data_IF_211847476473
#
_entry.id   IF_211847476473
#
_cell.length_a   1.000
_cell.length_b   1.000
_cell.length_c   1.000
_cell.angle_alpha   90.00
_cell.angle_beta   90.00
_cell.angle_gamma   90.00
#
_symmetry.space_group_name_H-M   'P 1'
#
loop_
_entity.id
_entity.type
_entity.pdbx_description
1 polymer ?
#
# COMPACT_ATOMS: atom_id res chain seq x y z
N UNK A 1 23.99 10.80 -15.06
CA UNK A 1 24.57 10.14 -13.08
C UNK A 1 24.08 11.17 -12.44
N UNK A 2 23.03 9.95 -11.81
CA UNK A 2 22.57 10.55 -10.71
C UNK A 2 23.10 10.96 -9.26
N UNK A 3 22.57 11.36 -8.04
CA UNK A 3 23.54 11.31 -6.96
C UNK A 3 23.90 9.91 -6.14
N UNK A 4 22.36 9.10 -6.29
CA UNK A 4 22.66 7.30 -6.14
C UNK A 4 23.63 6.69 -6.70
N UNK A 5 23.64 6.65 -8.26
CA UNK A 5 24.28 6.38 -9.08
C UNK A 5 25.92 6.67 -9.35
N UNK A 6 25.86 8.02 -8.70
CA UNK A 6 27.49 8.16 -8.33
C UNK A 6 28.03 8.40 -7.33
N UNK A 7 26.88 7.87 -6.12
CA UNK A 7 28.14 7.41 -4.60
C UNK A 7 27.81 5.84 -4.77
N UNK A 8 27.60 5.09 -5.99
CA UNK A 8 27.71 3.64 -5.58
C UNK A 8 28.54 3.81 -6.53
N UNK A 9 29.01 3.79 -7.62
CA UNK A 9 30.25 3.96 -8.31
C UNK A 9 31.23 4.12 -7.30
N UNK A 10 31.19 5.42 -6.95
CA UNK A 10 32.58 5.58 -6.01
C UNK A 10 32.29 4.98 -4.94
N UNK A 11 31.75 3.90 -4.70
CA UNK A 11 31.67 3.05 -3.48
C UNK A 11 32.48 1.67 -3.87
N UNK A 12 32.15 1.34 -5.77
CA UNK A 12 32.12 -0.09 -6.15
C UNK A 12 31.10 -0.84 -5.92
N UNK A 13 29.69 -0.02 -6.66
CA UNK A 13 28.91 -0.32 -7.16
C UNK A 13 28.09 -1.30 -5.99
N UNK A 14 27.33 -2.54 -6.74
CA UNK A 14 26.65 -3.61 -5.93
C UNK A 14 27.20 -4.22 -5.05
N UNK A 15 28.87 -4.58 -5.09
CA UNK A 15 29.86 -5.17 -4.82
C UNK A 15 30.47 -3.97 -3.47
N UNK A 16 29.82 -2.90 -3.43
CA UNK A 16 30.57 -2.08 -2.05
C UNK A 16 30.28 -2.62 -0.72
N UNK A 17 31.57 -2.50 -0.45
CA UNK A 17 31.16 -2.82 1.35
C UNK A 17 30.79 -2.48 2.22
N UNK A 18 30.67 -3.42 3.36
CA UNK A 18 29.75 -2.77 4.46
C UNK A 18 30.16 -1.61 5.17
N UNK A 19 31.05 -0.87 4.93
CA UNK A 19 32.03 0.31 5.29
C UNK A 19 30.97 1.54 4.88
N UNK A 20 30.20 0.87 3.31
CA UNK A 20 29.76 2.12 2.58
C UNK A 20 28.15 2.03 2.81
N UNK A 21 27.53 1.05 3.91
CA UNK A 21 25.83 1.13 3.63
C UNK A 21 25.20 2.43 4.27
N UNK A 22 25.78 2.79 5.74
CA UNK A 22 25.27 3.87 6.22
C UNK A 22 25.37 5.24 5.24
N UNK A 23 26.76 5.52 4.44
CA UNK A 23 26.04 6.42 3.52
C UNK A 23 25.50 6.13 2.08
N UNK A 24 25.71 5.31 1.91
CA UNK A 24 24.60 4.83 0.49
C UNK A 24 23.10 4.93 1.24
N UNK A 25 22.82 4.67 2.12
CA UNK A 25 21.58 4.51 2.77
C UNK A 25 20.61 6.03 2.87
N UNK A 26 22.14 6.73 3.21
CA UNK A 26 21.14 8.40 3.36
C UNK A 26 21.06 8.95 1.66
N UNK A 27 21.95 8.73 1.23
CA UNK A 27 21.66 9.03 -0.06
C UNK A 27 20.76 8.15 -1.25
N UNK A 28 20.03 7.06 -0.47
CA UNK A 28 19.08 6.46 -1.34
C UNK A 28 17.85 7.17 -0.63
N UNK A 29 17.68 7.37 0.68
CA UNK A 29 16.90 8.08 1.28
C UNK A 29 16.59 9.69 0.87
N UNK A 30 17.45 10.57 0.51
CA UNK A 30 17.20 11.30 -0.45
C UNK A 30 17.01 11.33 -1.89
N UNK A 31 17.26 10.31 -2.08
CA UNK A 31 16.67 9.99 -4.35
C UNK A 31 15.33 9.82 -4.02
N UNK A 32 15.11 8.35 -3.12
CA UNK A 32 13.38 7.99 -2.93
C UNK A 32 12.69 9.60 -2.55
N UNK A 33 13.25 10.56 -1.42
CA UNK A 33 12.53 11.32 -1.41
C UNK A 33 12.48 12.38 -2.73
N UNK A 34 13.08 12.73 -3.39
CA UNK A 34 13.20 13.22 -4.86
C UNK A 34 11.97 12.48 -5.73
N UNK A 35 12.21 11.06 -5.39
CA UNK A 35 11.55 10.38 -6.82
C UNK A 35 10.09 10.61 -6.26
N UNK A 36 9.67 10.84 -5.26
CA UNK A 36 8.08 10.62 -4.19
C UNK A 36 8.01 12.01 -5.07
N UNK A 37 8.62 13.67 -4.91
CA UNK A 37 8.35 14.42 -5.06
C UNK A 37 8.03 14.31 -6.89
N UNK A 38 9.06 14.05 -7.93
CA UNK A 38 9.10 13.73 -8.98
C UNK A 38 7.54 13.35 -9.70
N UNK A 39 7.15 11.75 -8.84
CA UNK A 39 6.24 10.93 -9.51
C UNK A 39 4.82 11.98 -9.42
N UNK A 40 4.55 13.24 -8.71
CA UNK A 40 3.13 14.42 -8.11
C UNK A 40 3.44 15.03 -9.58
N UNK A 41 4.54 15.43 -10.64
CA UNK A 41 4.39 16.40 -11.87
C UNK A 41 3.74 15.27 -12.77
N UNK A 42 3.19 16.27 -13.72
CA UNK A 42 2.49 16.00 -14.84
C UNK A 42 3.70 14.99 -15.51
N UNK A 43 4.63 14.59 -16.04
CA UNK A 43 6.11 14.54 -16.06
C UNK A 43 6.71 14.32 -15.42
N UNK A 44 7.60 13.03 -15.10
CA UNK A 44 8.18 12.38 -14.04
C UNK A 44 9.90 12.21 -14.53
N UNK A 45 10.98 12.97 -14.06
CA UNK A 45 11.99 12.12 -14.17
C UNK A 45 12.81 12.73 -15.19
N UNK A 46 12.35 13.99 -16.13
CA UNK A 46 13.35 14.52 -17.05
C UNK A 46 14.63 15.32 -17.00
N UNK A 47 14.88 15.86 -15.98
CA UNK A 47 16.15 16.11 -15.27
C UNK A 47 16.79 15.19 -14.97
N UNK A 48 16.10 14.03 -13.84
CA UNK A 48 17.03 13.35 -13.10
C UNK A 48 15.94 11.91 -12.81
N UNK A 49 15.89 10.61 -13.70
CA UNK A 49 15.20 9.66 -13.47
C UNK A 49 14.93 9.40 -12.37
N UNK A 50 13.18 8.57 -12.15
CA UNK A 50 12.98 8.60 -10.87
C UNK A 50 13.85 7.01 -10.23
N UNK A 51 14.62 7.10 -9.00
CA UNK A 51 15.19 6.03 -8.63
C UNK A 51 14.76 5.04 -7.98
N UNK A 52 14.73 3.48 -7.97
CA UNK A 52 14.39 2.42 -7.56
C UNK A 52 15.47 1.95 -6.85
N UNK A 53 15.70 1.41 -5.82
CA UNK A 53 17.04 0.46 -5.48
C UNK A 53 16.68 -0.79 -5.44
N UNK A 54 17.23 -1.70 -5.65
CA UNK A 54 17.38 -3.51 -5.49
C UNK A 54 18.53 -4.11 -5.07
N UNK A 55 18.23 -4.93 -4.21
CA UNK A 55 19.49 -5.30 -3.20
C UNK A 55 19.39 -7.23 -3.30
N UNK A 56 20.37 -7.56 -3.02
CA UNK A 56 20.61 -8.58 -3.04
C UNK A 56 20.19 -9.50 -2.19
N UNK A 57 18.90 -10.03 -1.96
CA UNK A 57 18.17 -10.49 -1.39
C UNK A 57 16.80 -10.04 -2.12
N UNK A 58 16.33 -9.46 -2.91
CA UNK A 58 15.50 -9.24 -3.54
C UNK A 58 14.08 -8.24 -2.75
N UNK A 59 14.77 -7.34 -2.36
CA UNK A 59 14.25 -5.98 -1.53
C UNK A 59 14.57 -4.91 -2.60
N UNK A 60 13.54 -4.35 -2.62
CA UNK A 60 13.65 -3.22 -3.61
C UNK A 60 12.84 -1.83 -2.75
N UNK A 61 13.41 -1.04 -2.44
CA UNK A 61 12.89 0.65 -2.63
C UNK A 61 12.50 1.40 -3.06
N UNK A 62 11.19 1.41 -3.34
CA UNK A 62 10.32 2.71 -4.21
C UNK A 62 9.83 4.03 -3.72
N UNK A 63 9.93 5.17 -4.20
CA UNK A 63 9.43 6.39 -3.71
C UNK A 63 7.87 6.12 -3.13
N UNK A 64 7.19 5.24 -3.12
CA UNK A 64 5.85 5.27 -2.84
C UNK A 64 5.15 5.14 -1.72
N UNK A 65 4.66 5.42 -0.86
CA UNK A 65 4.36 5.36 0.86
C UNK A 65 4.42 3.73 1.34
N UNK A 66 4.32 3.53 1.82
CA UNK A 66 4.55 1.81 2.90
C UNK A 66 2.87 2.25 3.00
N UNK A 67 2.25 2.26 3.52
CA UNK A 67 0.67 2.81 3.55
C UNK A 67 0.23 1.82 2.20
N UNK A 68 0.23 1.70 1.68
CA UNK A 68 0.16 0.88 0.05
C UNK A 68 -0.06 -0.94 0.23
N UNK A 69 0.78 -1.23 1.37
CA UNK A 69 0.18 -2.27 1.97
C UNK A 69 -0.67 -2.81 2.76
N UNK A 70 -1.31 -1.44 3.20
CA UNK A 70 -2.83 -1.55 4.15
C UNK A 70 -4.23 -0.63 3.37
N UNK A 71 -3.17 0.28 2.04
CA UNK A 71 -4.57 0.64 2.01
C UNK A 71 -3.73 0.96 -0.07
N UNK A 72 -4.57 0.26 -0.75
CA UNK A 72 -4.47 0.64 -1.97
C UNK A 72 -5.19 1.83 -2.99
N UNK A 73 -5.57 2.55 -2.57
CA UNK A 73 -5.90 4.00 -2.42
C UNK A 73 -5.37 4.79 -2.13
N UNK A 74 -3.68 4.49 -1.31
CA UNK A 74 -3.17 5.53 -1.01
C UNK A 74 -1.72 5.93 -1.58
N UNK A 75 -1.86 5.42 -2.66
CA UNK A 75 -1.02 6.12 -3.75
C UNK A 75 -1.78 6.50 -5.24
N UNK A 76 -1.20 7.34 -6.13
CA UNK A 76 -1.53 7.89 -7.50
C UNK A 76 -1.70 6.83 -8.09
N UNK A 77 -2.10 6.98 -9.75
CA UNK A 77 -1.93 6.11 -10.72
C UNK A 77 -0.39 5.60 -11.42
N UNK A 78 0.41 7.14 -11.10
CA UNK A 78 1.86 6.85 -11.61
C UNK A 78 2.47 6.09 -10.68
N UNK A 79 2.51 6.59 -9.59
CA UNK A 79 3.01 5.45 -8.26
C UNK A 79 2.95 4.47 -8.43
N UNK A 80 1.92 3.63 -8.64
CA UNK A 80 1.21 2.42 -8.56
C UNK A 80 2.11 1.73 -9.70
N UNK A 81 2.25 2.15 -11.34
CA UNK A 81 2.77 1.98 -12.42
C UNK A 81 3.66 1.31 -12.14
N UNK A 82 5.06 2.49 -11.27
CA UNK A 82 5.87 2.60 -10.77
C UNK A 82 6.23 1.31 -10.01
N UNK A 83 5.61 1.01 -8.79
CA UNK A 83 5.24 -0.09 -8.12
C UNK A 83 5.10 -1.20 -8.80
N UNK A 84 4.33 -1.65 -9.96
CA UNK A 84 3.87 -2.45 -10.43
C UNK A 84 4.97 -3.13 -11.43
N UNK A 85 5.63 -1.86 -11.57
CA UNK A 85 6.85 -2.32 -12.48
C UNK A 85 8.12 -3.15 -11.63
N UNK A 86 8.40 -2.72 -10.58
CA UNK A 86 9.40 -3.14 -9.55
C UNK A 86 8.39 -4.45 -8.91
N UNK A 87 7.31 -4.96 -8.88
CA UNK A 87 6.85 -6.15 -8.33
C UNK A 87 7.55 -7.11 -9.75
N UNK A 88 7.19 -6.31 -11.08
CA UNK A 88 7.55 -7.29 -12.24
C UNK A 88 9.12 -7.87 -12.12
N UNK A 89 9.90 -7.07 -12.12
CA UNK A 89 11.14 -6.83 -11.72
C UNK A 89 11.72 -7.99 -10.97
N UNK A 90 11.36 -7.86 -9.49
CA UNK A 90 11.41 -8.75 -8.56
C UNK A 90 11.28 -10.62 -8.72
N UNK A 91 9.68 -10.41 -9.94
CA UNK A 91 9.41 -11.89 -10.12
C UNK A 91 9.88 -12.11 -11.04
N UNK A 92 10.50 -11.32 -12.07
CA UNK A 92 11.90 -12.20 -13.44
C UNK A 92 13.04 -12.07 -13.11
N UNK A 93 13.37 -11.29 -12.19
CA UNK A 93 15.00 -11.75 -10.97
C UNK A 93 14.49 -12.96 -10.59
N UNK A 94 14.05 -13.26 -9.85
CA UNK A 94 13.58 -14.63 -9.24
C UNK A 94 13.07 -15.92 -9.63
N UNK A 95 12.83 -15.90 -11.08
CA UNK A 95 12.13 -16.68 -12.09
C UNK A 95 10.91 -18.08 -11.12
N UNK A 96 10.00 -17.51 -10.24
CA UNK A 96 9.43 -18.09 -9.57
C UNK A 96 8.73 -19.42 -10.14
N UNK A 97 8.43 -19.19 -11.89
CA UNK A 97 7.49 -19.88 -12.38
C UNK A 97 6.00 -19.52 -12.26
N UNK A 98 4.92 -19.87 -12.86
CA UNK A 98 3.67 -19.69 -13.13
C UNK A 98 2.77 -20.18 -11.10
N UNK A 99 2.22 -19.45 -11.05
CA UNK A 99 1.37 -19.67 -9.54
C UNK A 99 0.38 -20.73 -9.70
N UNK A 100 0.31 -21.47 -8.95
CA UNK A 100 -0.98 -23.00 -8.89
C UNK A 100 -2.61 -22.24 -8.06
N UNK A 101 -2.52 -21.26 -6.79
CA UNK A 101 -3.42 -20.57 -6.24
C UNK A 101 -2.33 -19.47 -4.91
N UNK A 102 -3.56 -19.11 -4.38
CA UNK A 102 -3.44 -17.84 -3.50
C UNK A 102 -2.05 -17.70 -2.60
N UNK A 103 -1.75 -19.11 -2.35
CA UNK A 103 -0.77 -19.61 -1.41
C UNK A 103 0.46 -19.20 -1.63
N UNK A 104 0.89 -19.57 -3.42
CA UNK A 104 1.97 -19.31 -4.23
C UNK A 104 2.12 -18.10 -3.76
N UNK A 105 1.74 -17.16 -3.93
CA UNK A 105 1.55 -15.28 -3.96
C UNK A 105 2.00 -15.20 -2.27
N UNK A 106 3.84 -14.38 -2.93
CA UNK A 106 4.81 -14.66 -1.69
C UNK A 106 5.46 -13.19 -1.69
N UNK A 107 4.93 -12.15 -2.14
CA UNK A 107 5.31 -10.36 -2.40
C UNK A 107 5.15 -10.03 -1.00
N UNK A 108 5.56 -9.77 -0.37
CA UNK A 108 5.67 -8.74 0.97
C UNK A 108 6.02 -7.28 0.69
N UNK A 109 5.33 -6.49 2.02
CA UNK A 109 5.99 -4.76 1.90
C UNK A 109 6.15 -4.75 3.72
N UNK A 110 7.39 -3.91 3.25
CA UNK A 110 7.70 -3.37 4.69
C UNK A 110 8.11 -1.35 4.30
N UNK A 111 9.04 -0.96 5.39
CA UNK A 111 8.79 0.39 5.18
C UNK A 111 10.44 0.55 5.92
N UNK A 112 10.48 1.69 4.94
CA UNK A 112 12.19 2.56 5.21
C UNK A 112 11.63 3.61 6.30
N UNK A 113 12.42 4.46 6.37
CA UNK A 113 12.71 5.56 7.58
C UNK A 113 12.17 6.41 6.21
N UNK A 114 11.10 7.85 6.81
CA UNK A 114 10.82 8.54 5.80
C UNK A 114 8.97 7.68 5.06
N UNK A 115 8.70 6.86 5.27
CA UNK A 115 7.73 6.15 5.23
C UNK A 115 7.58 5.97 3.63
N UNK A 116 8.85 5.19 2.86
CA UNK A 116 9.28 4.94 1.74
C UNK A 116 8.58 3.12 1.98
N UNK A 117 7.88 3.14 1.02
CA UNK A 117 7.69 1.13 0.01
C UNK A 117 9.20 0.49 0.27
N UNK A 118 9.09 -0.91 0.90
CA UNK A 118 10.01 -1.58 0.55
C UNK A 118 8.82 -2.64 -0.09
N UNK A 119 9.72 -3.15 -1.16
CA UNK A 119 8.78 -4.84 -1.48
C UNK A 119 10.06 -5.73 -1.34
N UNK A 120 9.16 -7.06 -1.11
CA UNK A 120 10.48 -7.87 -0.97
C UNK A 120 9.83 -9.52 -1.48
N UNK A 121 10.26 -10.35 -2.68
CA UNK A 121 10.11 -11.30 -3.39
C UNK A 121 11.02 -12.46 -2.44
N UNK A 122 10.61 -13.87 -2.36
CA UNK A 122 11.59 -14.96 -2.21
C UNK A 122 12.34 -15.11 -3.77
N UNK A 123 13.47 -14.96 -3.92
CA UNK A 123 14.33 -15.79 -4.88
C UNK A 123 15.70 -16.41 -4.44
N UNK A 124 16.29 -16.90 -5.62
CA UNK A 124 17.80 -17.49 -5.58
C UNK A 124 18.10 -17.14 -6.72
N UNK A 125 19.62 -16.71 -7.12
CA UNK A 125 20.46 -16.51 -8.46
C UNK A 125 20.64 -15.06 -8.19
N UNK A 126 20.99 -14.20 -7.93
CA UNK A 126 20.99 -12.95 -7.92
C UNK A 126 22.24 -12.29 -9.09
N UNK A 127 21.93 -11.64 -9.77
CA UNK A 127 22.74 -10.72 -10.78
C UNK A 127 22.71 -9.68 -10.83
N UNK A 128 23.42 -8.78 -10.37
CA UNK A 128 23.47 -7.40 -10.37
C UNK A 128 23.77 -6.52 -11.65
N UNK A 129 23.84 -7.24 -12.94
CA UNK A 129 23.79 -6.58 -13.85
C UNK A 129 22.25 -6.74 -14.89
N UNK A 130 21.49 -7.44 -14.42
CA UNK A 130 20.25 -8.15 -14.55
C UNK A 130 18.98 -6.60 -13.84
N UNK A 131 19.53 -6.25 -13.09
CA UNK A 131 18.83 -5.69 -12.45
C UNK A 131 18.29 -4.11 -13.38
N UNK A 132 19.30 -3.06 -13.64
CA UNK A 132 18.54 -2.32 -14.69
C UNK A 132 17.45 -2.85 -15.68
N UNK A 133 18.18 -3.85 -16.58
CA UNK A 133 17.26 -4.91 -17.84
C UNK A 133 16.39 -4.88 -17.43
N UNK A 134 15.66 -6.19 -16.24
CA UNK A 134 14.14 -6.53 -16.00
C UNK A 134 13.53 -5.15 -15.93
N UNK A 135 14.38 -4.00 -15.16
CA UNK A 135 13.13 -2.68 -14.52
C UNK A 135 12.89 -2.35 -16.21
N UNK A 136 13.69 -1.95 -16.59
CA UNK A 136 13.62 -1.00 -17.74
C UNK A 136 12.43 -1.71 -18.63
N UNK A 137 12.56 -3.31 -19.25
CA UNK A 137 11.84 -4.10 -20.00
C UNK A 137 10.24 -3.90 -18.64
N UNK A 138 10.08 -3.76 -17.57
CA UNK A 138 8.87 -3.44 -16.92
C UNK A 138 8.45 -2.35 -17.06
N UNK A 139 9.36 -1.04 -17.01
CA UNK A 139 9.18 0.28 -16.74
C UNK A 139 8.95 1.13 -18.27
N UNK A 140 9.51 0.63 -19.19
CA UNK A 140 9.30 1.11 -21.17
C UNK A 140 7.96 2.02 -21.32
N UNK A 141 7.22 1.14 -20.69
CA UNK A 141 5.43 1.60 -21.01
C UNK A 141 4.93 2.44 -20.52
N UNK A 142 5.24 2.83 -19.79
CA UNK A 142 4.72 3.99 -18.59
C UNK A 142 5.13 4.96 -19.11
N UNK A 143 3.74 5.82 -19.54
CA UNK A 143 3.69 7.11 -20.01
C UNK A 143 4.43 8.13 -18.72
N UNK A 144 5.09 9.11 -20.10
CA UNK A 144 5.99 10.53 -19.07
C UNK A 144 6.27 9.93 -18.17
N UNK A 145 6.77 8.73 -17.69
CA UNK A 145 7.63 8.53 -16.48
C UNK A 145 9.14 8.22 -17.10
N UNK A 146 10.30 8.70 -16.80
CA UNK A 146 11.80 8.44 -16.71
C UNK A 146 12.01 7.86 -15.77
N UNK A 147 12.67 6.36 -15.48
CA UNK A 147 13.08 5.93 -14.05
C UNK A 147 13.94 4.70 -14.56
N UNK A 148 14.52 4.56 -13.46
CA UNK A 148 15.83 3.83 -13.06
C UNK A 148 15.81 2.70 -11.50
N UNK A 149 16.62 1.60 -12.27
CA UNK A 149 16.87 0.37 -11.08
C UNK A 149 18.04 0.83 -10.84
N UNK A 150 18.38 0.87 -9.42
CA UNK A 150 20.19 0.49 -9.21
C UNK A 150 20.29 -0.86 -8.42
N UNK A 151 21.24 -1.71 -8.85
CA UNK A 151 21.32 -2.55 -7.93
C UNK A 151 22.40 -1.98 -6.71
N UNK A 152 22.01 -2.55 -5.15
CA UNK A 152 22.68 -1.57 -4.41
C UNK A 152 23.21 -2.79 -3.38
N UNK A 153 24.36 -2.92 -2.72
CA UNK A 153 25.16 -3.91 -1.87
C UNK A 153 24.13 -3.88 -1.02
N UNK A 154 23.59 -5.64 -0.34
CA UNK A 154 23.38 -5.93 0.77
C UNK A 154 23.44 -5.15 2.48
N UNK A 155 22.60 -4.81 2.72
CA UNK A 155 22.53 -3.93 3.87
C UNK A 155 22.46 -2.79 3.53
N UNK A 156 22.10 -2.11 2.45
CA UNK A 156 21.38 -0.69 2.20
C UNK A 156 20.11 -0.96 2.49
N UNK A 157 19.14 -1.90 1.63
CA UNK A 157 17.78 -1.78 2.19
C UNK A 157 17.34 -2.67 3.77
N UNK A 158 17.39 -1.69 4.57
CA UNK A 158 16.96 -2.54 5.85
C UNK A 158 15.58 -2.47 6.76
N UNK A 159 14.27 -3.22 5.65
CA UNK A 159 13.28 -2.82 5.89
C UNK A 159 13.15 -2.74 7.23
N UNK A 160 11.86 -2.55 8.24
CA UNK A 160 11.08 -3.12 9.77
C UNK A 160 10.59 -4.31 9.08
N UNK A 161 9.47 -4.44 9.60
CA UNK A 161 8.95 -5.87 9.39
C UNK A 161 8.18 -5.97 8.35
N UNK A 162 8.58 -7.02 7.89
CA UNK A 162 8.01 -6.97 6.75
C UNK A 162 6.45 -7.90 6.51
N UNK A 163 5.63 -7.92 5.47
CA UNK A 163 4.05 -8.26 5.82
C UNK A 163 3.43 -8.64 4.45
N UNK A 164 3.06 -9.45 4.54
CA UNK A 164 1.52 -9.97 3.44
C UNK A 164 0.92 -8.42 3.05
N UNK A 165 0.59 -8.01 1.64
CA UNK A 165 -0.62 -6.81 1.49
C UNK A 165 -1.70 -7.75 2.20
N UNK A 166 -2.43 -6.72 2.42
CA UNK A 166 -3.93 -7.03 3.06
C UNK A 166 -4.75 -7.36 2.35
N UNK A 167 -5.85 -8.33 2.14
CA UNK A 167 -6.72 -8.52 1.18
C UNK A 167 -6.47 -9.79 -0.13
N UNK A 168 -7.18 -10.18 -0.22
CA UNK A 168 -6.98 -11.87 -1.23
C UNK A 168 -6.77 -10.96 -2.88
N UNK A 169 -7.23 -9.92 -3.24
CA UNK A 169 -6.77 -8.97 -4.23
C UNK A 169 -6.40 -8.19 -4.47
N UNK A 170 -5.27 -7.37 -3.25
CA UNK A 170 -4.74 -6.11 -3.21
C UNK A 170 -3.80 -6.33 -4.21
N UNK A 171 -3.81 -4.84 -4.94
CA UNK A 171 -3.02 -4.74 -5.89
C UNK A 171 -1.22 -5.81 -6.35
N UNK A 172 -0.86 -5.20 -5.17
CA UNK A 172 0.78 -6.03 -5.37
C UNK A 172 0.46 -7.44 -5.71
N UNK A 173 -0.64 -7.95 -5.10
CA UNK A 173 -0.77 -9.66 -5.05
C UNK A 173 -1.05 -10.13 -6.62
N UNK A 174 -2.15 -8.89 -7.31
CA UNK A 174 -2.30 -8.95 -8.87
C UNK A 174 -1.20 -8.71 -9.35
N UNK A 175 -0.17 -8.00 -9.33
CA UNK A 175 0.89 -7.51 -9.97
C UNK A 175 1.88 -8.91 -10.01
N UNK A 176 2.04 -9.53 -8.93
CA UNK A 176 3.15 -10.77 -8.36
C UNK A 176 2.19 -11.70 -9.71
N UNK A 177 0.80 -12.04 -9.26
CA UNK A 177 0.46 -12.87 -10.62
C UNK A 177 0.25 -12.74 -11.85
N UNK A 178 0.67 -11.29 -12.54
CA UNK A 178 0.52 -10.67 -13.88
C UNK A 178 1.63 -11.30 -13.79
N UNK A 179 2.56 -10.92 -13.26
CA UNK A 179 4.46 -11.07 -14.32
C UNK A 179 4.56 -12.93 -13.86
N UNK A 180 4.08 -13.35 -12.95
CA UNK A 180 4.25 -14.85 -13.13
C UNK A 180 3.51 -15.86 -14.29
N UNK A 181 2.50 -15.07 -14.68
CA UNK A 181 1.68 -15.69 -16.23
C UNK A 181 2.63 -14.87 -16.80
N UNK A 182 3.49 -14.35 -17.13
CA UNK A 182 4.12 -13.75 -18.44
C UNK A 182 3.65 -12.56 -18.55
N UNK A 183 2.94 -11.82 -17.95
CA UNK A 183 2.42 -10.58 -18.13
C UNK A 183 3.03 -9.31 -17.65
N UNK A 184 2.61 -8.14 -17.94
CA UNK A 184 3.59 -7.20 -17.56
C UNK A 184 2.37 -6.17 -16.46
N UNK A 185 3.01 -6.10 -15.40
CA UNK A 185 1.87 -5.35 -14.42
C UNK A 185 1.40 -3.69 -14.34
N UNK A 186 2.65 -3.18 -14.82
CA UNK A 186 2.35 -2.07 -15.06
C UNK A 186 1.92 -1.70 -16.43
N UNK A 187 1.28 -2.18 -17.24
CA UNK A 187 0.71 -2.65 -18.61
C UNK A 187 -0.90 -3.45 -18.47
N UNK A 188 -1.25 -3.07 -19.83
CA UNK A 188 -2.52 -3.77 -19.84
C UNK A 188 -2.53 -5.41 -19.90
N UNK A 189 -3.70 -6.32 -18.75
CA UNK A 189 -3.44 -7.26 -18.68
C UNK A 189 -4.84 -8.03 -18.77
N UNK A 190 -5.74 -7.11 -19.75
CA UNK A 190 -7.54 -7.96 -20.15
C UNK A 190 -7.30 -9.25 -20.29
N UNK A 191 -6.25 -10.30 -21.53
CA UNK A 191 -5.74 -11.22 -21.69
C UNK A 191 -6.00 -12.43 -20.68
N UNK A 192 -5.12 -11.84 -19.52
CA UNK A 192 -4.81 -12.72 -18.31
C UNK A 192 -5.41 -12.51 -17.17
N UNK A 193 -6.63 -11.11 -17.18
CA UNK A 193 -7.51 -11.35 -16.26
C UNK A 193 -8.11 -12.29 -15.26
N UNK A 194 -8.98 -13.59 -16.31
CA UNK A 194 -9.06 -14.66 -15.69
C UNK A 194 -8.70 -15.54 -14.84
N UNK A 195 -7.05 -15.69 -15.31
CA UNK A 195 -6.28 -16.75 -14.88
C UNK A 195 -5.83 -15.65 -13.78
N UNK A 196 -5.74 -15.00 -13.63
CA UNK A 196 -5.11 -14.12 -12.24
C UNK A 196 -6.30 -14.08 -11.10
N UNK A 197 -7.82 -13.89 -11.72
CA UNK A 197 -9.09 -14.08 -10.96
C UNK A 197 -9.08 -15.41 -10.55
N UNK A 198 -8.63 -16.28 -11.28
CA UNK A 198 -9.29 -17.76 -10.96
C UNK A 198 -7.54 -18.01 -10.23
N UNK A 199 -6.65 -18.06 -10.23
CA UNK A 199 -5.17 -17.71 -9.05
C UNK A 199 -5.70 -17.11 -7.48
N UNK A 200 -6.15 -16.18 -7.89
CA UNK A 200 -6.28 -15.15 -6.18
C UNK A 200 -7.57 -15.82 -5.57
N UNK A 201 -8.77 -16.46 -6.52
CA UNK A 201 -9.83 -17.16 -5.98
C UNK A 201 -10.62 -15.92 -6.09
N UNK A 202 -12.02 -16.44 -5.27
CA UNK A 202 -12.78 -15.05 -5.36
C UNK A 202 -11.92 -14.05 -4.20
N UNK A 203 -12.19 -12.74 -4.86
CA UNK A 203 -11.69 -11.56 -3.78
C UNK A 203 -12.90 -11.80 -2.73
N UNK A 204 -12.30 -11.45 -1.37
CA UNK A 204 -12.92 -11.06 -0.52
C UNK A 204 -14.20 -10.17 -1.53
N UNK A 205 -15.13 -10.53 -1.10
CA UNK A 205 -16.72 -9.70 -1.23
C UNK A 205 -16.98 -9.35 0.03
N UNK A 206 -15.98 -8.31 0.64
CA UNK A 206 -16.86 -7.70 1.66
C UNK A 206 -17.21 -6.28 0.73
N UNK A 207 -18.53 -6.47 0.65
CA UNK A 207 -18.92 -4.95 -0.35
C UNK A 207 -18.24 -4.29 0.57
N UNK A 208 -17.76 -3.06 -0.13
CA UNK A 208 -17.31 -2.09 0.18
C UNK A 208 -17.89 -1.01 1.48
N UNK A 209 -17.17 -0.66 2.55
CA UNK A 209 -18.30 0.38 3.07
C UNK A 209 -19.41 1.32 2.53
N UNK A 210 -19.06 1.47 1.41
CA UNK A 210 -20.02 2.54 0.67
C UNK A 210 -20.73 1.96 0.05
N UNK A 211 -20.75 0.16 -0.42
CA UNK A 211 -21.39 -0.52 -1.38
C UNK A 211 -22.06 -1.70 -0.91
N UNK A 212 -22.06 -1.30 0.71
CA UNK A 212 -22.98 -2.36 1.84
C UNK A 212 -24.50 -2.09 1.73
N UNK A 213 -25.27 -3.22 1.18
CA UNK A 213 -26.64 -3.08 0.86
C UNK A 213 -27.71 -1.92 1.80
N UNK A 214 -26.99 -2.51 3.21
CA UNK A 214 -27.71 -1.60 4.13
C UNK A 214 -27.41 -0.40 4.81
N UNK A 215 -28.50 0.22 4.36
CA UNK A 215 -28.10 2.03 4.91
C UNK A 215 -27.37 2.62 5.76
N UNK A 216 -27.77 1.92 7.00
CA UNK A 216 -27.07 1.73 7.98
C UNK A 216 -25.96 1.43 8.44
N UNK A 217 -25.85 0.29 7.91
CA UNK A 217 -24.45 -0.76 8.35
C UNK A 217 -23.07 -0.01 6.89
N UNK A 218 -23.80 0.56 6.26
CA UNK A 218 -22.80 1.20 4.89
C UNK A 218 -22.35 2.20 5.46
N UNK A 219 -23.78 3.22 6.48
CA UNK A 219 -23.01 4.49 7.43
C UNK A 219 -21.86 3.92 8.75
N UNK A 220 -22.48 3.28 8.88
CA UNK A 220 -21.24 2.81 10.38
C UNK A 220 -20.07 2.68 10.17
N UNK A 221 -19.60 1.57 8.69
CA UNK A 221 -18.62 1.33 7.77
C UNK A 221 -18.02 2.43 7.43
N UNK A 222 -18.31 3.54 6.87
CA UNK A 222 -18.29 4.60 6.36
C UNK A 222 -17.52 5.56 7.86
N UNK A 223 -18.36 5.66 8.71
CA UNK A 223 -17.67 6.03 9.62
C UNK A 223 -16.57 6.09 10.84
N UNK A 224 -16.37 4.44 11.07
CA UNK A 224 -15.13 4.18 11.70
C UNK A 224 -14.27 3.75 10.75
N UNK A 225 -14.28 3.53 8.88
CA UNK A 225 -13.45 3.47 8.00
C UNK A 225 -12.43 4.83 8.11
N UNK A 226 -13.11 6.24 7.89
CA UNK A 226 -12.90 6.92 7.99
C UNK A 226 -12.28 7.73 9.39
N UNK A 227 -12.50 7.41 10.63
CA UNK A 227 -12.28 7.84 11.62
C UNK A 227 -10.83 7.26 11.81
N UNK A 228 -10.54 5.75 11.89
CA UNK A 228 -9.62 4.80 11.34
C UNK A 228 -8.24 5.73 10.81
N UNK A 229 -8.87 5.51 9.77
CA UNK A 229 -7.78 6.62 8.32
C UNK A 229 -7.06 7.96 9.04
N UNK A 230 -8.15 8.87 10.01
CA UNK A 230 -7.95 9.93 10.13
C UNK A 230 -7.03 9.56 11.72
N UNK A 231 -6.45 8.16 12.33
CA UNK A 231 -5.95 8.05 13.62
C UNK A 231 -6.98 8.37 14.63
N UNK A 232 -8.10 8.50 14.66
CA UNK A 232 -8.96 9.08 15.88
C UNK A 232 -9.24 8.10 16.73
N UNK A 233 -8.30 7.64 17.68
CA UNK A 233 -8.01 6.44 18.26
C UNK A 233 -8.20 7.28 19.85
N UNK A 234 -8.91 7.08 21.00
CA UNK A 234 -8.17 6.94 21.92
C UNK A 234 -8.24 8.60 22.63
N UNK A 235 -7.11 9.32 22.78
CA UNK A 235 -6.65 10.71 22.87
C UNK A 235 -7.01 11.95 21.54
N UNK A 236 -7.08 11.29 20.38
CA UNK A 236 -7.49 11.87 18.84
C UNK A 236 -8.55 11.87 19.13
N UNK A 237 -9.57 13.01 18.55
CA UNK A 237 -11.05 13.23 18.43
C UNK A 237 -11.94 14.07 17.72
N UNK A 238 -12.95 13.86 17.40
CA UNK A 238 -13.52 14.52 16.57
C UNK A 238 -14.69 15.32 17.13
N UNK A 239 -15.83 16.28 16.89
CA UNK A 239 -16.59 17.00 17.32
C UNK A 239 -17.60 15.56 16.59
N UNK A 240 -18.89 15.56 17.66
CA UNK A 240 -19.95 14.56 16.88
C UNK A 240 -20.66 14.09 15.68
N UNK A 241 -20.85 16.23 15.08
CA UNK A 241 -21.47 16.63 14.45
C UNK A 241 -21.03 16.19 12.85
N UNK A 242 -19.59 16.17 12.95
CA UNK A 242 -18.95 15.77 12.00
C UNK A 242 -18.69 14.02 11.35
N UNK A 243 -19.20 13.27 12.26
CA UNK A 243 -19.95 12.19 11.73
C UNK A 243 -20.42 12.00 10.58
N UNK A 244 -21.43 12.77 10.41
CA UNK A 244 -22.31 13.18 9.34
C UNK A 244 -21.89 14.30 8.16
N UNK A 245 -20.60 13.86 7.90
CA UNK A 245 -19.58 15.33 7.28
C UNK A 245 -19.46 14.30 5.95
N UNK A 246 -19.61 14.41 4.68
CA UNK A 246 -19.67 13.48 3.36
C UNK A 246 -20.72 12.63 3.27
N UNK A 247 -22.14 12.70 4.02
CA UNK A 247 -23.82 12.16 3.35
C UNK A 247 -24.18 13.19 2.81
N UNK A 248 -24.64 12.89 1.95
CA UNK A 248 -25.90 13.60 1.14
C UNK A 248 -27.58 13.81 1.93
N UNK A 249 -28.08 14.51 1.79
CA UNK A 249 -29.63 15.01 2.26
C UNK A 249 -29.91 14.17 3.34
N UNK A 250 -30.64 13.68 3.27
CA UNK A 250 -31.89 12.68 4.20
C UNK A 250 -30.51 11.50 4.71
N UNK A 251 -29.54 11.14 4.22
CA UNK A 251 -28.43 10.25 5.12
C UNK A 251 -27.72 10.81 6.01
N UNK A 252 -27.63 12.18 5.90
CA UNK A 252 -26.65 12.87 7.07
C UNK A 252 -27.64 12.45 8.52
N UNK A 253 -29.36 12.46 8.51
CA UNK A 253 -29.38 12.20 10.18
C UNK A 253 -29.52 10.95 10.20
N UNK A 254 -29.80 9.52 9.30
CA UNK A 254 -29.44 8.35 9.77
C UNK A 254 -27.82 8.45 10.19
N UNK A 255 -26.74 8.79 9.25
CA UNK A 255 -25.27 8.59 10.07
C UNK A 255 -25.46 9.48 11.53
N UNK A 256 -26.26 10.22 11.62
CA UNK A 256 -25.82 10.57 13.43
C UNK A 256 -26.62 10.02 13.94
N UNK A 257 -27.71 8.93 13.84
CA UNK A 257 -28.54 7.97 14.58
C UNK A 257 -27.64 6.71 14.57
N UNK A 258 -27.11 6.72 13.66
CA UNK A 258 -25.85 5.67 13.35
C UNK A 258 -24.77 5.76 14.30
N UNK A 259 -24.18 7.00 14.39
CA UNK A 259 -23.08 7.74 15.48
C UNK A 259 -23.48 6.88 16.83
N UNK A 260 -25.21 8.03 16.99
CA UNK A 260 -25.42 7.23 18.43
C UNK A 260 -25.42 5.97 18.75
N UNK A 261 -25.82 4.72 17.83
CA UNK A 261 -25.49 3.21 17.73
C UNK A 261 -24.35 2.82 18.04
N UNK A 262 -23.45 3.67 17.34
CA UNK A 262 -21.91 3.11 17.43
C UNK A 262 -21.21 3.57 19.25
N UNK A 263 -21.82 4.83 19.87
CA UNK A 263 -21.62 5.40 20.89
C UNK A 263 -21.96 4.00 21.99
N UNK A 264 -23.42 3.69 21.79
CA UNK A 264 -24.31 2.83 22.51
C UNK A 264 -23.85 1.55 22.88
N UNK A 265 -23.35 1.36 22.10
CA UNK A 265 -22.38 0.04 21.14
C UNK A 265 -20.66 0.20 22.19
N UNK A 266 -20.26 1.40 22.52
CA UNK A 266 -18.92 1.10 23.07
C UNK A 266 -18.17 0.89 21.98
N UNK A 267 -18.35 1.36 20.99
CA UNK A 267 -17.40 0.92 19.42
C UNK A 267 -16.97 3.11 19.27
N UNK A 268 -17.51 3.63 19.29
CA UNK A 268 -17.09 5.11 19.49
C UNK A 268 -17.34 5.21 21.35
N UNK A 269 -16.07 6.38 21.90
CA UNK A 269 -16.00 6.59 23.03
C UNK A 269 -16.14 8.77 23.70
N UNK A 270 -16.90 8.54 23.81
CA UNK A 270 -17.00 10.23 23.95
C UNK A 270 -15.98 10.78 25.33
N UNK A 271 -15.55 12.21 24.71
CA UNK A 271 -14.37 12.65 25.67
C UNK A 271 -14.75 13.66 26.47
N UNK A 272 -14.81 13.68 28.01
CA UNK A 272 -15.94 14.53 28.91
C UNK A 272 -14.77 15.85 28.37
N UNK A 273 -15.78 16.66 27.75
CA UNK A 273 -16.08 18.24 27.76
C UNK A 273 -14.73 18.87 27.25
N UNK A 274 -15.31 19.76 25.90
CA UNK A 274 -14.67 20.78 25.86
C UNK A 274 -15.71 21.50 25.00
N UNK A 275 -16.87 21.99 25.83
CA UNK A 275 -18.44 22.62 25.40
C UNK A 275 -18.96 21.87 23.98
N UNK A 276 -18.67 20.85 23.16
CA UNK A 276 -19.35 20.20 22.24
C UNK A 276 -19.19 18.46 22.51
N UNK A 277 -19.50 17.78 22.12
CA UNK A 277 -20.08 16.56 22.39
C UNK A 277 -18.49 16.31 21.58
N UNK A 278 -17.80 15.13 22.07
CA UNK A 278 -16.59 14.62 20.98
C UNK A 278 -16.11 13.33 20.97
N UNK A 279 -16.45 12.89 20.16
CA UNK A 279 -15.68 11.13 20.04
C UNK A 279 -14.98 10.76 19.19
N UNK A 280 -14.20 9.60 19.89
CA UNK A 280 -12.73 9.07 19.26
C UNK A 280 -13.29 7.33 19.29
N UNK A 281 -12.73 6.79 18.09
CA UNK A 281 -12.63 5.01 18.12
C UNK A 281 -11.94 4.48 19.25
N UNK A 282 -12.68 3.46 19.95
CA UNK A 282 -12.59 2.72 21.32
C UNK A 282 -11.67 1.83 20.98
N UNK A 283 -10.59 1.94 22.13
CA UNK A 283 -9.16 1.06 21.34
C UNK A 283 -9.22 -0.33 21.80
N UNK A 284 -10.10 -0.16 23.38
CA UNK A 284 -10.72 -1.52 23.63
C UNK A 284 -11.34 -2.54 23.22
N UNK A 285 -12.16 -2.08 21.88
CA UNK A 285 -12.84 -2.45 20.83
C UNK A 285 -12.36 -2.54 19.70
N UNK A 286 -10.76 -2.55 19.34
CA UNK A 286 -10.27 -2.40 18.06
C UNK A 286 -10.86 -3.35 17.40
N UNK A 287 -10.47 -4.71 17.86
CA UNK A 287 -10.83 -6.01 16.67
C UNK A 287 -11.88 -5.66 16.28
N UNK A 288 -13.49 -5.58 16.78
CA UNK A 288 -14.40 -5.32 16.56
C UNK A 288 -14.85 -3.73 15.56
N UNK A 289 -14.19 -3.31 15.77
CA UNK A 289 -14.27 -1.69 15.05
C UNK A 289 -13.72 -2.90 14.02
N UNK A 290 -12.59 -3.04 13.52
CA UNK A 290 -11.73 -3.53 12.31
C UNK A 290 -12.58 -4.60 11.33
N UNK A 291 -13.09 -5.51 12.42
CA UNK A 291 -14.18 -6.65 12.09
C UNK A 291 -15.46 -5.80 11.31
N UNK A 292 -16.50 -4.81 12.09
CA UNK A 292 -17.23 -4.14 11.36
C UNK A 292 -16.56 -3.38 9.70
N UNK A 293 -15.98 -2.35 10.00
CA UNK A 293 -15.27 -2.06 8.72
C UNK A 293 -15.24 -3.13 7.82
N UNK A 294 -14.65 -4.00 8.04
CA UNK A 294 -14.04 -4.84 7.00
C UNK A 294 -15.21 -6.20 6.23
N UNK A 295 -16.19 -6.19 7.56
CA UNK A 295 -16.67 -7.07 7.15
C UNK A 295 -18.41 -6.86 6.91
N UNK A 296 -18.97 -5.36 7.50
CA UNK A 296 -20.64 -5.64 8.34
C UNK A 296 -21.09 -5.85 9.40
N UNK A 297 -20.29 -7.14 10.18
CA UNK A 297 -20.59 -7.51 11.17
C UNK A 297 -20.55 -6.88 12.53
N UNK A 298 -21.56 -6.55 12.59
CA UNK A 298 -22.17 -6.33 14.02
C UNK A 298 -21.45 -6.96 15.53
N UNK A 299 -21.30 -5.97 16.24
CA UNK A 299 -21.12 -6.61 17.41
C UNK A 299 -22.49 -7.45 17.73
N UNK A 300 -22.08 -8.20 19.24
CA UNK A 300 -23.33 -8.78 20.25
C UNK A 300 -24.21 -8.08 20.21
N UNK A 301 -25.32 -8.08 20.14
CA UNK A 301 -26.08 -6.93 21.21
C UNK A 301 -26.48 -5.90 20.21
N UNK A 302 -25.52 -5.10 19.13
CA UNK A 302 -25.24 -3.91 18.81
C UNK A 302 -26.88 -4.08 17.63
N UNK A 303 -27.59 -2.93 18.00
CA UNK A 303 -28.91 -2.74 16.73
C UNK A 303 -28.55 -1.53 15.93
N UNK A 304 -28.39 -1.27 14.60
CA UNK A 304 -28.80 0.06 13.81
C UNK A 304 -29.95 0.36 13.97
N UNK A 305 -30.01 1.32 13.54
CA UNK A 305 -30.94 1.92 13.20
C UNK A 305 -32.02 1.92 11.73
N UNK A 306 -32.93 0.67 11.89
CA UNK A 306 -33.83 0.33 10.83
C UNK A 306 -35.00 1.55 10.24
N UNK A 307 -34.58 1.64 8.71
CA UNK A 307 -35.79 2.36 8.05
C UNK A 307 -36.77 2.06 8.05
#
# INVERSE_FOLDING_TARGET
>A
MTALEGELDACGGAQAPPSANARLREVLGEALKKGRAELHKPRSGLDHPVEVAVSKGFLAAVPAPATLRADKDSVTEREWLLVAAVVGTLVELAEPGPPRGPDDIRIQAGELPGGFLVLSYPGEGWDDELVGLAFEDHATGIDRLRATALAVPKGVIEPGELKPPIGARHPLRIAEAVARLGGHPAGNHDEIEDAVLSILGPGDHATRPHEDPDPATRAARRILQRLDGMGKWGGYHTEFAHLARGFAGNDRALAQEVGEALLEAGLLAEKPSVGQRHVYLNPKRAAEIHKLIDTGALPAGMRLPSK
#
